data_IF_079220835726
#
_entry.id   IF_079220835726
#
_cell.length_a   1.000
_cell.length_b   1.000
_cell.length_c   1.000
_cell.angle_alpha   90.00
_cell.angle_beta   90.00
_cell.angle_gamma   90.00
#
_symmetry.space_group_name_H-M   'P 1'
#
loop_
_entity.id
_entity.type
_entity.pdbx_description
1 polymer ?
#
# COMPACT_ATOMS: atom_id res chain seq x y z
N UNK A 1 21.11 28.21 -36.26
CA UNK A 1 20.79 27.35 -34.84
C UNK A 1 21.11 26.46 -34.38
N UNK A 2 21.85 26.51 -33.40
CA UNK A 2 22.93 25.45 -32.87
C UNK A 2 22.21 24.17 -32.68
N UNK A 3 21.82 23.09 -33.30
CA UNK A 3 21.03 21.89 -33.49
C UNK A 3 21.77 20.96 -31.85
N UNK A 4 23.03 20.98 -31.69
CA UNK A 4 23.25 20.15 -30.34
C UNK A 4 22.70 20.76 -29.07
N UNK A 5 22.98 22.26 -29.25
CA UNK A 5 21.95 22.85 -28.07
C UNK A 5 20.59 23.02 -28.27
N UNK A 6 20.08 22.79 -29.28
CA UNK A 6 18.31 22.66 -29.44
C UNK A 6 18.03 21.12 -28.91
N UNK A 7 18.91 20.08 -29.23
CA UNK A 7 19.20 18.96 -28.67
C UNK A 7 19.07 18.21 -27.62
N UNK A 8 20.30 19.04 -26.79
CA UNK A 8 21.37 19.03 -25.68
C UNK A 8 20.26 20.03 -24.18
N UNK A 9 19.80 20.62 -24.71
CA UNK A 9 19.65 21.77 -23.60
C UNK A 9 17.77 22.23 -23.75
N UNK A 10 17.91 22.21 -25.06
CA UNK A 10 16.27 23.08 -25.18
C UNK A 10 15.52 21.60 -25.59
N UNK A 11 15.42 20.95 -25.33
CA UNK A 11 14.78 19.49 -25.56
C UNK A 11 13.32 19.54 -25.64
N UNK A 12 12.90 20.24 -24.18
CA UNK A 12 11.52 20.67 -24.50
C UNK A 12 11.13 21.48 -25.43
N UNK A 13 11.62 22.57 -25.40
CA UNK A 13 10.81 23.69 -26.42
C UNK A 13 11.07 23.58 -27.79
N UNK A 14 11.93 22.49 -27.82
CA UNK A 14 12.29 21.61 -29.59
C UNK A 14 11.09 21.21 -29.93
N UNK A 15 10.73 19.31 -28.95
CA UNK A 15 9.41 18.69 -28.71
C UNK A 15 8.35 19.63 -28.66
N UNK A 16 8.49 20.98 -28.67
CA UNK A 16 6.90 22.09 -28.30
C UNK A 16 7.05 22.80 -29.76
N UNK A 17 7.64 23.01 -30.10
CA UNK A 17 7.76 23.56 -31.72
C UNK A 17 7.48 22.47 -32.56
N UNK A 18 7.70 20.91 -32.60
CA UNK A 18 7.37 19.99 -33.55
C UNK A 18 6.15 19.48 -33.68
N UNK A 19 5.61 19.42 -32.26
CA UNK A 19 4.13 19.04 -31.70
C UNK A 19 3.14 19.72 -31.26
N UNK A 20 2.92 20.69 -31.75
CA UNK A 20 1.94 22.28 -30.47
C UNK A 20 0.54 21.53 -30.56
N UNK A 21 0.21 20.28 -30.69
CA UNK A 21 -0.95 19.83 -30.32
C UNK A 21 -1.13 19.16 -29.42
N UNK A 22 0.61 18.53 -28.74
CA UNK A 22 0.89 18.46 -27.58
C UNK A 22 0.51 18.50 -26.12
N UNK A 23 -0.40 17.90 -25.42
CA UNK A 23 -1.13 19.03 -24.34
C UNK A 23 0.02 18.90 -23.53
N UNK A 24 0.15 20.26 -22.81
CA UNK A 24 1.39 21.09 -22.07
C UNK A 24 1.36 19.80 -20.65
N UNK A 25 0.63 18.98 -20.20
CA UNK A 25 -0.09 18.00 -19.59
C UNK A 25 1.32 16.84 -19.72
N UNK A 26 2.17 16.92 -20.52
CA UNK A 26 3.17 16.15 -20.96
C UNK A 26 4.21 16.45 -19.57
N UNK A 27 4.05 17.16 -19.16
CA UNK A 27 5.09 17.76 -17.42
C UNK A 27 4.52 15.90 -16.53
N UNK A 28 3.38 15.39 -16.83
CA UNK A 28 3.03 14.14 -15.73
C UNK A 28 3.64 13.02 -16.50
N UNK A 29 4.91 13.26 -16.19
CA UNK A 29 5.53 11.71 -16.27
C UNK A 29 5.23 10.63 -16.19
N UNK A 30 5.11 9.75 -17.53
CA UNK A 30 3.89 8.04 -17.43
C UNK A 30 4.41 7.45 -16.12
N UNK A 31 3.24 8.00 -15.52
CA UNK A 31 2.88 7.08 -14.00
C UNK A 31 3.94 5.78 -13.56
N UNK A 32 4.84 5.44 -13.09
CA UNK A 32 5.29 4.28 -13.14
C UNK A 32 4.87 3.07 -12.36
N UNK A 33 4.06 2.80 -12.89
CA UNK A 33 3.18 1.24 -12.15
C UNK A 33 4.02 0.44 -11.86
N UNK A 34 3.92 0.05 -10.27
CA UNK A 34 4.85 -0.84 -10.23
C UNK A 34 3.68 -2.54 -10.07
N UNK A 35 2.91 -2.74 -9.76
CA UNK A 35 1.76 -3.55 -10.21
C UNK A 35 2.19 -4.18 -11.70
N UNK A 36 1.97 -5.85 -11.70
CA UNK A 36 2.06 -5.94 -13.33
C UNK A 36 1.06 -7.50 -13.19
N UNK A 37 0.22 -7.43 -14.01
CA UNK A 37 -0.59 -6.49 -14.86
C UNK A 37 -1.19 -5.31 -14.43
N UNK A 38 -0.80 -4.32 -15.18
CA UNK A 38 -1.54 -2.71 -14.66
C UNK A 38 -2.62 -2.36 -15.06
N UNK A 39 -3.55 -3.23 -15.58
CA UNK A 39 -4.65 -3.32 -16.86
C UNK A 39 -6.09 -3.60 -15.17
N UNK A 40 -6.73 -2.48 -15.33
CA UNK A 40 -7.85 -2.67 -14.43
C UNK A 40 -9.28 -3.45 -14.94
N UNK A 41 -9.51 -4.10 -13.73
CA UNK A 41 -10.60 -5.35 -14.09
C UNK A 41 -11.17 -5.57 -12.87
N UNK A 42 -10.94 -5.00 -11.67
CA UNK A 42 -11.89 -5.31 -10.25
C UNK A 42 -12.27 -3.92 -9.95
N UNK A 43 -12.77 -4.49 -8.55
CA UNK A 43 -12.82 -3.00 -7.56
C UNK A 43 -12.99 -1.43 -8.22
N UNK A 44 -13.93 -1.58 -8.80
CA UNK A 44 -14.14 -0.28 -9.55
C UNK A 44 -12.83 0.65 -10.27
N UNK A 45 -12.04 -0.52 -10.74
CA UNK A 45 -10.52 -0.03 -11.66
C UNK A 45 -9.71 -0.02 -10.76
N UNK A 46 -9.44 -0.40 -9.35
CA UNK A 46 -8.86 -0.19 -8.47
C UNK A 46 -7.31 -1.96 -8.79
N UNK A 47 -8.22 -3.15 -9.09
CA UNK A 47 -7.41 -4.31 -8.87
C UNK A 47 -7.90 -4.40 -10.23
N UNK A 48 -6.53 -5.46 -10.65
CA UNK A 48 -5.78 -6.04 -11.88
C UNK A 48 -6.94 -7.44 -11.97
N UNK A 49 -6.52 -8.07 -12.93
CA UNK A 49 -7.20 -9.68 -13.63
C UNK A 49 -6.83 -10.96 -12.47
N UNK A 50 -5.50 -10.13 -12.09
CA UNK A 50 -4.89 -11.72 -10.86
C UNK A 50 -5.58 -10.96 -9.14
N UNK A 51 -6.45 -10.04 -8.93
CA UNK A 51 -6.96 -8.94 -7.51
C UNK A 51 -5.94 -8.34 -7.14
N UNK A 52 -4.52 -8.08 -7.98
CA UNK A 52 -3.54 -7.24 -7.16
C UNK A 52 -3.74 -5.83 -7.58
N UNK A 53 -3.71 -5.36 -6.15
CA UNK A 53 -4.40 -3.76 -6.19
C UNK A 53 -3.14 -2.69 -7.12
N UNK A 54 -3.44 -2.44 -8.07
CA UNK A 54 -2.41 -1.59 -9.02
C UNK A 54 -2.21 -0.30 -8.39
N UNK A 55 -0.79 -0.16 -7.82
CA UNK A 55 -0.11 0.83 -7.79
C UNK A 55 1.31 1.19 -8.17
N UNK A 56 1.03 2.96 -8.69
CA UNK A 56 2.21 3.26 -8.99
C UNK A 56 3.46 3.88 -7.52
N UNK A 57 4.90 4.87 -7.86
CA UNK A 57 5.10 5.05 -7.24
C UNK A 57 4.66 6.86 -6.83
N UNK A 58 4.60 6.96 -5.83
CA UNK A 58 3.88 8.19 -4.82
C UNK A 58 2.82 7.73 -4.66
N UNK A 59 2.26 7.08 -5.11
CA UNK A 59 0.50 6.90 -4.30
C UNK A 59 0.53 6.77 -3.42
N UNK A 60 -0.45 7.44 -2.69
CA UNK A 60 -0.62 7.03 -1.01
C UNK A 60 -1.64 6.37 -0.83
N UNK A 61 -1.69 5.63 -0.19
CA UNK A 61 -2.40 4.13 0.87
C UNK A 61 -2.70 4.86 1.96
N UNK A 62 -4.05 5.37 2.69
CA UNK A 62 -4.75 5.16 3.32
C UNK A 62 -4.78 4.02 4.69
N UNK A 63 -4.40 4.61 5.31
CA UNK A 63 -4.75 3.60 6.42
C UNK A 63 -6.20 3.65 7.30
N UNK A 64 -7.18 3.64 6.64
CA UNK A 64 -8.53 3.99 7.15
C UNK A 64 -8.79 2.73 7.72
N UNK A 65 -8.62 2.61 9.59
CA UNK A 65 -9.49 1.46 10.17
C UNK A 65 -8.66 1.20 11.55
N UNK A 66 -7.80 2.01 11.30
CA UNK A 66 -6.32 1.58 12.19
C UNK A 66 -6.66 2.37 13.47
N UNK A 67 -6.07 2.88 14.54
CA UNK A 67 -6.30 3.81 15.64
C UNK A 67 -5.54 4.80 15.45
N UNK A 68 -4.57 5.22 14.29
CA UNK A 68 -3.65 5.86 13.38
C UNK A 68 -4.38 5.58 12.37
N UNK A 69 -4.80 6.63 11.76
CA UNK A 69 -4.94 6.95 10.18
C UNK A 69 -3.95 7.54 9.69
N UNK A 70 -3.49 6.68 9.21
CA UNK A 70 -1.36 7.15 8.74
C UNK A 70 -1.55 7.06 7.08
N UNK A 71 -1.03 8.07 6.60
CA UNK A 71 -0.83 7.98 4.64
C UNK A 71 0.40 7.45 4.35
N UNK A 72 0.47 6.17 3.55
CA UNK A 72 1.74 5.24 3.27
C UNK A 72 1.76 5.64 1.85
N UNK A 73 2.58 6.39 1.45
CA UNK A 73 4.00 6.53 0.23
C UNK A 73 4.34 5.29 0.02
N UNK A 74 4.11 5.12 -1.35
CA UNK A 74 4.72 4.00 -2.01
C UNK A 74 6.07 4.65 -2.52
N UNK A 75 6.99 3.88 -2.37
CA UNK A 75 8.20 4.14 -3.19
C UNK A 75 8.52 3.17 -3.78
N UNK A 76 8.22 2.08 -3.79
CA UNK A 76 8.86 0.66 -4.45
C UNK A 76 8.25 -0.44 -4.61
N UNK A 77 8.59 -1.36 -5.05
CA UNK A 77 7.77 -3.10 -4.98
C UNK A 77 9.31 -3.65 -4.32
N UNK A 78 9.02 -4.91 -3.73
CA UNK A 78 9.70 -5.64 -2.42
C UNK A 78 9.33 -6.86 -3.19
N UNK A 79 8.34 -7.60 -3.15
CA UNK A 79 8.21 -8.52 -4.09
C UNK A 79 6.93 -9.32 -4.61
N UNK A 80 6.51 -10.28 -4.99
CA UNK A 80 5.47 -10.60 -5.24
C UNK A 80 5.23 -12.28 -5.13
N UNK A 81 4.17 -12.62 -4.74
CA UNK A 81 3.88 -14.22 -4.56
C UNK A 81 2.39 -14.50 -4.71
N UNK A 82 2.06 -15.58 -4.26
CA UNK A 82 0.81 -16.46 -4.09
C UNK A 82 -0.35 -15.59 -3.26
N UNK A 83 -0.10 -15.16 -2.62
CA UNK A 83 -0.96 -14.06 -1.18
C UNK A 83 -0.97 -12.57 -1.80
N UNK A 84 -0.22 -12.01 -2.59
CA UNK A 84 -0.46 -10.76 -3.39
C UNK A 84 1.22 -10.46 -3.44
N UNK A 85 1.12 -8.95 -2.77
CA UNK A 85 2.28 -8.14 -3.63
C UNK A 85 3.04 -7.67 -1.95
N UNK A 86 4.05 -7.14 -2.20
CA UNK A 86 4.64 -6.64 -0.91
C UNK A 86 5.47 -5.02 -1.10
N UNK A 87 4.96 -4.00 -1.04
CA UNK A 87 5.63 -2.55 -1.42
C UNK A 87 6.27 -1.96 -0.01
N UNK A 88 7.28 -1.23 -1.02
CA UNK A 88 8.51 -0.40 0.15
C UNK A 88 7.20 0.49 0.27
N UNK A 89 7.08 1.50 1.10
CA UNK A 89 6.54 2.51 1.79
C UNK A 89 6.71 3.20 2.78
N UNK A 90 6.65 4.95 2.84
CA UNK A 90 7.18 5.50 3.93
C UNK A 90 5.58 5.99 4.43
N UNK A 91 5.57 6.11 5.71
CA UNK A 91 4.67 6.65 6.53
C UNK A 91 5.09 7.92 6.39
N UNK A 92 3.95 9.20 6.30
CA UNK A 92 3.91 10.43 6.48
C UNK A 92 4.32 10.67 7.55
N UNK A 93 3.61 10.31 8.87
CA UNK A 93 3.51 10.43 10.45
C UNK A 93 4.71 10.53 10.82
N UNK A 94 5.95 9.26 10.78
CA UNK A 94 6.62 9.60 11.54
C UNK A 94 8.19 9.14 10.41
N UNK A 95 7.69 9.55 9.03
CA UNK A 95 9.07 9.25 8.11
C UNK A 95 9.67 7.97 8.06
N UNK A 96 8.73 6.66 8.57
CA UNK A 96 9.66 5.29 8.80
C UNK A 96 9.20 4.79 7.45
N UNK A 97 10.15 3.75 7.04
CA UNK A 97 10.31 2.87 6.18
C UNK A 97 9.37 1.30 6.24
N UNK A 98 8.20 1.21 6.01
CA UNK A 98 7.71 -0.54 6.29
C UNK A 98 7.70 -1.07 4.96
N UNK A 99 7.70 -2.70 4.99
CA UNK A 99 7.29 -3.22 4.38
C UNK A 99 5.87 -3.69 4.10
N UNK A 100 4.59 -3.38 3.43
CA UNK A 100 3.54 -3.24 3.36
C UNK A 100 2.97 -4.61 2.36
N UNK A 101 2.47 -5.06 2.42
CA UNK A 101 1.96 -6.82 2.33
C UNK A 101 0.52 -6.44 2.21
N UNK A 102 0.28 -6.34 0.82
CA UNK A 102 -1.24 -6.21 -0.05
C UNK A 102 -1.70 -7.51 -0.48
N UNK A 103 -2.81 -7.87 0.11
CA UNK A 103 -3.58 -9.09 -0.21
C UNK A 103 -4.33 -9.08 -1.10
N UNK A 104 -4.10 -9.76 -1.81
CA UNK A 104 -4.70 -9.99 -3.19
C UNK A 104 -6.44 -10.03 -2.89
N UNK A 105 -7.64 -9.59 -3.49
CA UNK A 105 -8.86 -9.43 -3.15
C UNK A 105 -9.60 -10.85 -4.02
N UNK A 106 -9.57 -12.11 -3.44
CA UNK A 106 -9.95 -13.32 -3.98
C UNK A 106 -10.39 -13.97 -2.50
N UNK A 107 -11.85 -14.16 -2.39
CA UNK A 107 -11.90 -15.30 -1.00
C UNK A 107 -11.17 -16.10 -0.30
N UNK A 108 -10.25 -17.06 -1.16
CA UNK A 108 -9.74 -17.78 -0.73
C UNK A 108 -8.26 -17.25 0.08
N UNK A 109 -7.75 -15.92 -0.06
CA UNK A 109 -6.65 -15.38 1.09
C UNK A 109 -7.27 -14.49 1.90
N UNK A 110 -8.48 -14.19 1.41
CA UNK A 110 -8.89 -12.91 2.54
C UNK A 110 -9.10 -13.79 4.11
N UNK A 111 -9.28 -14.93 3.86
CA UNK A 111 -9.20 -15.88 5.78
C UNK A 111 -7.98 -15.78 6.16
N UNK A 112 -6.58 -16.60 4.83
CA UNK A 112 -5.69 -16.68 5.09
C UNK A 112 -4.95 -15.77 5.98
N UNK A 113 -5.54 -14.12 5.33
CA UNK A 113 -4.91 -13.66 5.62
C UNK A 113 -5.25 -12.69 7.17
N UNK A 114 -6.31 -13.28 7.37
CA UNK A 114 -7.18 -13.01 8.92
C UNK A 114 -6.36 -14.17 10.00
N UNK A 115 -6.63 -15.41 9.51
CA UNK A 115 -5.49 -16.21 10.29
C UNK A 115 -3.92 -15.96 10.61
N UNK A 116 -3.48 -15.17 9.61
CA UNK A 116 -1.67 -14.73 9.85
C UNK A 116 -1.95 -13.12 11.51
N UNK A 117 -2.68 -12.86 10.78
CA UNK A 117 -2.52 -11.32 11.62
C UNK A 117 -3.43 -11.87 12.96
N UNK A 118 -4.27 -12.57 13.75
CA UNK A 118 -4.53 -13.22 14.72
C UNK A 118 -3.34 -13.97 15.26
N UNK A 119 -2.31 -14.52 14.55
CA UNK A 119 -1.19 -15.21 14.42
C UNK A 119 0.16 -14.34 15.43
N UNK A 120 0.22 -13.57 14.57
CA UNK A 120 1.01 -12.14 14.65
C UNK A 120 0.71 -11.25 15.60
N UNK A 121 -0.51 -10.96 16.10
CA UNK A 121 -0.78 -10.64 17.15
C UNK A 121 -0.48 -11.01 18.87
N UNK A 122 -0.73 -12.46 18.39
CA UNK A 122 -0.56 -13.18 20.03
C UNK A 122 0.92 -13.43 19.88
N UNK A 123 1.76 -12.99 19.04
CA UNK A 123 3.37 -13.82 19.23
C UNK A 123 3.62 -11.94 19.69
N UNK A 124 3.16 -11.38 19.15
CA UNK A 124 3.53 -9.76 19.30
C UNK A 124 3.36 -8.99 21.14
N UNK A 125 2.59 -9.45 21.38
CA UNK A 125 1.64 -9.81 22.65
C UNK A 125 2.64 -10.05 23.87
N UNK A 126 3.36 -9.75 25.37
CA UNK A 126 3.45 -10.72 26.21
C UNK A 126 2.65 -10.91 26.72
N UNK A 127 2.83 -12.82 27.38
CA UNK A 127 1.63 -12.82 27.83
C UNK A 127 0.79 -12.16 28.43
N UNK A 128 -0.35 -12.74 28.33
CA UNK A 128 -1.57 -12.15 29.69
C UNK A 128 -1.12 -12.63 30.69
N UNK A 129 -0.59 -12.67 31.94
CA UNK A 129 -0.60 -12.96 33.20
C UNK A 129 -2.04 -13.22 33.70
N UNK A 130 -2.58 -14.23 33.55
CA UNK A 130 -3.91 -14.76 33.81
C UNK A 130 -3.46 -15.50 34.96
N UNK A 131 -3.49 -14.62 35.81
CA UNK A 131 -3.96 -15.30 37.39
C UNK A 131 -4.89 -16.06 37.52
N UNK A 132 -5.04 -17.53 38.19
CA UNK A 132 -6.24 -18.17 38.23
C UNK A 132 -6.87 -17.60 39.38
N UNK A 133 -8.28 -16.69 39.07
CA UNK A 133 -9.18 -16.68 40.34
C UNK A 133 -10.42 -16.03 40.12
N UNK A 134 -11.66 -16.37 39.35
CA UNK A 134 -12.89 -16.87 40.08
C UNK A 134 -13.44 -15.36 40.25
N UNK A 135 -14.26 -14.90 39.18
CA UNK A 135 -16.08 -15.04 39.69
C UNK A 135 -16.72 -14.42 38.66
N UNK A 136 -18.10 -14.47 38.05
CA UNK A 136 -19.17 -14.22 37.15
C UNK A 136 -19.98 -12.83 38.16
N UNK A 137 -20.25 -12.17 36.83
CA UNK A 137 -20.98 -10.69 37.58
C UNK A 137 -21.35 -9.85 36.17
N UNK A 138 -22.72 -10.17 35.85
CA UNK A 138 -23.37 -9.20 34.79
C UNK A 138 -23.25 -7.61 35.22
N UNK A 139 -22.92 -7.13 34.06
CA UNK A 139 -23.78 -5.62 33.54
C UNK A 139 -23.25 -5.08 32.60
N UNK A 140 -24.02 -4.48 31.43
CA UNK A 140 -24.22 -3.84 30.36
C UNK A 140 -23.53 -3.06 29.54
N UNK A 141 -22.97 -2.82 28.50
CA UNK A 141 -22.05 -1.69 28.21
C UNK A 141 -21.64 -1.93 26.37
N UNK A 142 -22.81 -1.14 26.25
CA UNK A 142 -22.38 -0.64 24.78
C UNK A 142 -21.32 -1.31 23.73
N UNK A 143 -21.17 -1.89 23.10
CA UNK A 143 -20.59 -2.17 21.88
C UNK A 143 -20.40 -1.37 21.02
N UNK A 144 -19.46 0.06 21.18
CA UNK A 144 -18.49 0.31 19.80
C UNK A 144 -18.29 -0.24 19.15
N UNK A 145 -18.97 -0.77 17.93
CA UNK A 145 -18.28 -1.73 17.56
C UNK A 145 -16.97 -0.49 16.29
N UNK A 146 -16.12 -0.73 16.61
CA UNK A 146 -15.39 0.24 15.66
C UNK A 146 -15.43 -0.81 14.28
N UNK A 147 -15.06 0.43 12.60
CA UNK A 147 -15.32 -0.60 12.02
C UNK A 147 -15.01 -1.80 12.07
N UNK A 148 -14.99 -2.82 10.78
CA UNK A 148 -14.16 -3.76 10.47
C UNK A 148 -12.71 -3.42 9.90
N UNK A 149 -12.00 -3.82 10.85
CA UNK A 149 -10.58 -3.78 10.48
C UNK A 149 -10.31 -4.21 8.84
N UNK A 150 -9.51 -3.64 7.83
CA UNK A 150 -9.54 -3.67 6.45
C UNK A 150 -8.18 -5.10 6.30
N UNK A 151 -8.41 -6.00 6.77
CA UNK A 151 -7.75 -7.19 6.96
C UNK A 151 -7.08 -7.44 5.75
N UNK A 152 -6.93 -6.42 4.67
CA UNK A 152 -6.02 -6.77 2.98
C UNK A 152 -4.47 -5.90 3.52
N UNK A 153 -4.18 -5.33 4.49
CA UNK A 153 -2.72 -4.38 4.54
C UNK A 153 -2.01 -5.44 5.75
N UNK A 154 -0.95 -5.62 5.44
CA UNK A 154 -0.40 -6.15 7.02
C UNK A 154 0.91 -5.32 6.81
N UNK A 155 1.32 -4.67 7.44
CA UNK A 155 2.39 -3.13 8.07
C UNK A 155 3.45 -3.80 8.89
N UNK A 156 4.75 -4.21 8.33
CA UNK A 156 5.40 -4.87 9.22
C UNK A 156 6.76 -3.42 8.95
N UNK A 157 7.16 -3.30 10.43
CA UNK A 157 8.79 -2.29 10.14
C UNK A 157 9.88 -2.98 9.12
N UNK A 158 10.71 -2.00 8.49
CA UNK A 158 11.90 -2.23 7.98
C UNK A 158 13.11 -1.92 8.95
N UNK A 159 13.99 -2.51 9.09
CA UNK A 159 14.91 -2.27 9.82
C UNK A 159 16.29 -2.56 8.63
N UNK A 160 17.26 -1.56 9.45
CA UNK A 160 18.15 -0.99 7.81
C UNK A 160 18.99 -1.85 7.58
N UNK A 161 18.71 -2.96 7.82
CA UNK A 161 19.71 -4.17 7.52
C UNK A 161 19.19 -4.76 6.55
N UNK A 162 17.64 -4.86 6.52
CA UNK A 162 17.30 -5.78 5.41
C UNK A 162 17.07 -5.11 3.56
N UNK A 163 17.97 -4.10 3.50
CA UNK A 163 17.96 -3.51 1.89
C UNK A 163 19.26 -3.93 1.24
#
# INVERSE_FOLDING_TARGET
VNVVKALSVRLKETYRKTDPSRPEAADAAPRRYLTQPSFPVGNGGADNELGDLIVAVADVIPTGGTASSANLEVLGHLGSGTFGQVLKVRNDDDQNVYALKVIRNRHAFRRQAQTEVELLQRLQLPPKSTSPGQKEGSSGGKDGKGPPFDARALVVQLHEHFV
#
